data_IF_733675927660
#
_entry.id   IF_733675927660
#
_cell.length_a   1.000
_cell.length_b   1.000
_cell.length_c   1.000
_cell.angle_alpha   90.00
_cell.angle_beta   90.00
_cell.angle_gamma   90.00
#
_symmetry.space_group_name_H-M   'P 1'
#
loop_
_entity.id
_entity.type
_entity.pdbx_description
1 polymer ?
#
# COMPACT_ATOMS: atom_id res chain seq x y z
N UNK A 1 30.57 -18.27 -43.05
CA UNK A 1 30.79 -17.39 -42.08
C UNK A 1 29.61 -17.81 -40.77
N UNK A 2 29.67 -18.79 -40.21
CA UNK A 2 28.91 -18.50 -39.47
C UNK A 2 28.30 -17.06 -38.36
N UNK A 3 26.95 -16.63 -38.52
CA UNK A 3 26.77 -15.22 -37.91
C UNK A 3 25.93 -16.04 -37.20
N UNK A 4 26.85 -15.99 -35.79
CA UNK A 4 25.82 -16.39 -34.56
C UNK A 4 25.40 -14.59 -33.93
N UNK A 5 23.84 -14.94 -34.41
CA UNK A 5 22.96 -13.67 -33.42
C UNK A 5 23.01 -14.52 -32.44
N UNK A 6 23.32 -13.64 -31.10
CA UNK A 6 23.44 -13.23 -29.85
C UNK A 6 22.37 -12.88 -29.67
N UNK A 7 21.12 -13.67 -29.33
CA UNK A 7 19.82 -12.74 -29.06
C UNK A 7 20.26 -12.60 -27.57
N UNK A 8 21.04 -11.89 -26.97
CA UNK A 8 21.13 -11.24 -25.47
C UNK A 8 19.16 -11.68 -24.79
N UNK A 9 19.33 -12.55 -23.90
CA UNK A 9 18.18 -12.82 -23.38
C UNK A 9 17.79 -11.27 -22.00
N UNK A 10 16.82 -10.69 -22.56
CA UNK A 10 16.66 -9.85 -22.10
C UNK A 10 16.09 -10.44 -20.81
N UNK A 11 16.82 -9.90 -19.48
CA UNK A 11 15.95 -10.17 -18.28
C UNK A 11 15.07 -9.38 -17.89
N UNK A 12 13.62 -9.71 -17.21
CA UNK A 12 12.61 -9.21 -17.09
C UNK A 12 13.00 -8.28 -15.73
N UNK A 13 13.40 -6.95 -16.13
CA UNK A 13 12.90 -6.40 -14.12
C UNK A 13 12.05 -6.57 -13.90
N UNK A 14 11.91 -7.13 -12.48
CA UNK A 14 11.11 -7.12 -11.38
C UNK A 14 10.12 -5.77 -11.54
N UNK A 15 8.41 -6.34 -11.85
CA UNK A 15 7.61 -5.11 -11.86
C UNK A 15 8.44 -3.86 -10.64
N UNK A 16 7.91 -2.88 -10.80
CA UNK A 16 8.26 -1.69 -9.52
C UNK A 16 7.36 -2.11 -8.77
N UNK A 17 8.00 -2.26 -7.03
CA UNK A 17 7.17 -2.35 -5.78
C UNK A 17 6.51 -1.08 -5.71
N UNK A 18 5.09 -0.52 -6.54
CA UNK A 18 4.57 0.18 -5.78
C UNK A 18 3.20 -0.14 -5.21
N UNK A 19 2.05 1.28 -5.23
CA UNK A 19 1.08 0.76 -4.78
C UNK A 19 0.11 1.48 -5.37
N UNK A 20 -1.33 1.75 -5.36
CA UNK A 20 -2.52 2.72 -5.25
C UNK A 20 -2.67 3.12 -4.05
N UNK A 21 -2.77 4.50 -4.27
CA UNK A 21 -3.62 4.98 -2.80
C UNK A 21 -5.12 4.85 -2.88
N UNK A 22 -5.89 5.32 -1.82
CA UNK A 22 -6.89 5.56 -1.75
C UNK A 22 -7.35 6.82 -2.60
N UNK A 23 -6.55 8.05 -2.50
CA UNK A 23 -6.67 9.20 -3.36
C UNK A 23 -6.80 8.98 -4.59
N UNK A 24 -6.34 7.59 -5.28
CA UNK A 24 -6.11 7.34 -6.91
C UNK A 24 -4.63 7.56 -7.20
N UNK A 25 -4.16 7.72 -6.33
CA UNK A 25 -2.45 7.79 -6.61
C UNK A 25 -1.70 6.28 -6.56
N UNK A 26 -0.50 6.79 -7.43
CA UNK A 26 0.13 5.48 -7.54
C UNK A 26 1.33 5.80 -6.93
N UNK A 27 1.56 5.42 -6.19
CA UNK A 27 2.91 5.81 -5.55
C UNK A 27 3.98 4.81 -5.26
N UNK A 28 5.41 4.59 -5.04
CA UNK A 28 6.35 3.72 -4.21
C UNK A 28 7.15 4.85 -3.74
N UNK A 29 6.75 6.24 -2.88
CA UNK A 29 6.97 6.38 -1.89
C UNK A 29 6.54 6.20 -0.47
N UNK A 30 7.13 5.75 0.32
CA UNK A 30 7.46 5.28 1.28
C UNK A 30 6.47 6.53 2.33
N UNK A 31 6.95 7.41 2.70
CA UNK A 31 6.49 8.63 3.12
C UNK A 31 5.09 9.16 2.71
N UNK A 32 5.04 8.99 1.81
CA UNK A 32 3.75 9.13 0.88
C UNK A 32 2.62 8.44 1.43
N UNK A 33 2.82 6.78 1.68
CA UNK A 33 1.96 5.74 1.67
C UNK A 33 1.69 6.22 3.26
N UNK A 34 3.02 6.50 3.88
CA UNK A 34 3.06 6.91 5.54
C UNK A 34 1.70 7.76 6.08
N UNK A 35 1.67 9.20 5.06
CA UNK A 35 0.98 10.22 5.24
C UNK A 35 -0.08 9.57 4.92
N UNK A 36 -0.68 8.81 4.23
CA UNK A 36 -2.38 8.51 3.42
C UNK A 36 -2.53 7.69 4.87
N UNK A 37 -1.91 6.63 5.38
CA UNK A 37 -2.10 5.94 6.20
C UNK A 37 -2.47 6.62 7.58
N UNK A 38 -1.69 7.94 7.93
CA UNK A 38 -2.69 8.46 9.45
C UNK A 38 -3.47 9.62 8.48
N UNK A 39 -3.83 9.53 7.40
CA UNK A 39 -5.10 10.38 6.92
C UNK A 39 -6.21 9.21 7.09
N UNK A 40 -5.76 7.83 6.62
CA UNK A 40 -6.91 7.31 6.75
C UNK A 40 -7.48 6.66 8.75
N UNK A 41 -6.18 6.60 9.06
CA UNK A 41 -6.68 6.85 10.74
C UNK A 41 -7.14 7.90 11.39
N UNK A 42 -6.98 8.95 10.61
CA UNK A 42 -8.22 10.33 11.29
C UNK A 42 -9.26 9.67 11.00
N UNK A 43 -9.84 9.66 9.91
CA UNK A 43 -10.97 9.60 9.16
C UNK A 43 -11.68 8.13 9.67
N UNK A 44 -11.05 7.37 9.75
CA UNK A 44 -11.55 6.22 10.69
C UNK A 44 -12.17 6.15 12.01
N UNK A 45 -11.47 7.25 12.72
CA UNK A 45 -11.66 7.68 13.98
C UNK A 45 -12.94 8.57 14.03
N UNK A 46 -13.19 9.40 13.48
CA UNK A 46 -13.90 10.49 13.05
C UNK A 46 -15.57 9.67 12.51
N UNK A 47 -15.37 8.82 12.07
CA UNK A 47 -16.23 7.67 11.31
C UNK A 47 -16.57 6.89 12.47
N UNK A 48 -15.97 6.18 13.41
CA UNK A 48 -16.76 5.35 14.86
C UNK A 48 -16.67 6.30 15.80
N UNK A 49 -16.70 7.76 16.05
CA UNK A 49 -17.34 8.49 16.57
C UNK A 49 -19.23 8.22 16.56
N UNK A 50 -19.21 8.98 15.16
CA UNK A 50 -20.77 8.66 13.95
C UNK A 50 -21.27 7.44 14.70
N UNK A 51 -20.91 6.58 13.78
CA UNK A 51 -21.16 5.33 14.14
C UNK A 51 -21.84 4.69 15.51
N UNK A 52 -20.88 4.90 16.74
CA UNK A 52 -20.89 4.46 17.82
C UNK A 52 -21.96 5.24 18.12
N UNK A 53 -22.31 6.41 18.56
CA UNK A 53 -23.35 7.46 18.83
C UNK A 53 -24.67 7.00 18.25
N UNK A 54 -24.87 6.81 17.41
CA UNK A 54 -26.07 5.93 16.66
C UNK A 54 -26.56 5.17 16.69
N UNK A 55 -25.56 3.70 16.56
CA UNK A 55 -25.91 2.06 16.53
C UNK A 55 -27.03 1.92 17.32
N UNK A 56 -27.61 2.18 18.16
CA UNK A 56 -28.82 2.23 18.81
C UNK A 56 -30.40 3.02 18.68
N UNK A 57 -30.27 3.76 17.80
CA UNK A 57 -30.91 4.81 17.39
C UNK A 57 -31.51 4.59 16.30
N UNK A 58 -30.26 4.59 15.04
CA UNK A 58 -30.52 4.50 13.97
C UNK A 58 -29.81 3.06 13.13
N UNK A 59 -29.11 2.13 13.51
CA UNK A 59 -29.01 0.93 13.15
C UNK A 59 -29.37 0.43 11.83
N UNK A 60 -30.85 0.70 11.46
CA UNK A 60 -31.29 0.50 10.37
C UNK A 60 -31.67 1.54 9.25
N UNK A 61 -31.15 3.18 9.70
CA UNK A 61 -31.21 3.78 9.03
C UNK A 61 -30.29 3.53 7.57
N UNK A 62 -30.31 3.91 6.36
CA UNK A 62 -30.03 3.81 5.17
C UNK A 62 -28.05 4.33 5.75
N UNK A 63 -28.17 5.69 6.08
CA UNK A 63 -26.84 6.42 6.55
C UNK A 63 -26.35 5.39 7.12
N UNK A 64 -26.53 4.79 8.39
CA UNK A 64 -25.88 4.37 9.28
C UNK A 64 -25.39 2.89 8.16
N UNK A 65 -26.11 2.03 7.66
CA UNK A 65 -25.50 0.89 7.10
C UNK A 65 -24.15 1.54 5.84
N UNK A 66 -24.72 2.50 5.19
CA UNK A 66 -23.56 3.16 4.10
C UNK A 66 -22.33 3.58 5.22
N UNK A 67 -22.45 4.15 6.61
CA UNK A 67 -21.38 4.52 7.69
C UNK A 67 -20.28 3.29 7.95
N UNK A 68 -21.46 2.28 8.34
CA UNK A 68 -20.81 0.70 8.53
C UNK A 68 -19.98 0.63 7.16
N UNK A 69 -20.88 0.27 6.12
CA UNK A 69 -19.59 -0.11 5.03
C UNK A 69 -18.32 0.49 4.42
N UNK A 70 -18.49 2.10 4.40
CA UNK A 70 -17.37 3.39 4.57
C UNK A 70 -16.41 2.40 5.17
N UNK A 71 -16.84 2.82 6.90
CA UNK A 71 -15.96 1.77 8.03
C UNK A 71 -14.88 0.85 7.53
N UNK A 72 -15.51 -0.26 7.22
CA UNK A 72 -15.12 -1.78 6.64
C UNK A 72 -14.23 -1.45 5.45
N UNK A 73 -14.28 -0.68 4.48
CA UNK A 73 -13.64 0.06 3.25
C UNK A 73 -12.35 0.60 4.10
N UNK A 74 -12.57 1.54 4.71
CA UNK A 74 -11.18 2.02 5.57
C UNK A 74 -10.44 1.16 6.35
N UNK A 75 -10.84 0.36 6.59
CA UNK A 75 -10.11 -0.80 7.54
C UNK A 75 -9.29 -1.55 6.75
N UNK A 76 -9.89 -2.16 5.91
CA UNK A 76 -9.02 -2.89 4.47
C UNK A 76 -7.84 -1.99 3.99
N UNK A 77 -8.36 -0.95 3.43
CA UNK A 77 -7.54 -0.15 3.41
C UNK A 77 -6.19 0.30 4.00
N UNK A 78 -6.72 0.43 5.17
CA UNK A 78 -5.42 0.79 6.44
C UNK A 78 -4.28 -0.41 6.17
N UNK A 79 -5.09 -1.70 6.65
CA UNK A 79 -4.53 -2.90 6.32
C UNK A 79 -3.39 -3.18 5.33
N UNK A 80 -3.73 -2.78 4.15
CA UNK A 80 -3.00 -2.92 2.74
C UNK A 80 -1.78 -2.05 2.77
N UNK A 81 -2.26 -0.90 3.62
CA UNK A 81 -1.19 0.44 3.33
C UNK A 81 0.29 -0.19 4.59
N UNK A 82 -0.48 -0.47 5.57
CA UNK A 82 0.35 -1.07 6.69
C UNK A 82 1.37 -2.56 5.92
N UNK A 83 1.15 -3.40 5.36
CA UNK A 83 1.33 -4.69 5.10
C UNK A 83 2.18 -3.86 3.81
N UNK A 84 1.76 -3.29 3.04
CA UNK A 84 2.81 -2.75 2.01
C UNK A 84 4.09 -1.95 2.94
N UNK A 85 3.76 -1.07 3.77
CA UNK A 85 4.94 -0.83 4.70
C UNK A 85 5.88 -1.97 5.26
N UNK A 86 5.28 -2.33 6.07
CA UNK A 86 6.10 -4.07 6.72
C UNK A 86 7.02 -4.47 5.28
N UNK A 87 6.47 -5.02 4.32
CA UNK A 87 7.13 -5.54 2.85
C UNK A 87 7.95 -4.27 1.94
N UNK A 88 7.88 -3.56 1.96
CA UNK A 88 8.41 -2.31 1.42
C UNK A 88 9.82 -2.10 2.55
N UNK A 89 10.53 -2.70 2.94
CA UNK A 89 11.31 -2.85 3.48
C UNK A 89 12.66 -1.71 2.60
N UNK A 90 13.47 -0.86 2.71
CA UNK A 90 14.85 -0.21 2.07
C UNK A 90 15.45 -1.40 1.70
N UNK A 91 16.03 -2.14 0.35
CA UNK A 91 17.23 -2.95 0.26
C UNK A 91 18.08 -2.16 0.77
N UNK A 92 18.84 -2.95 1.88
CA UNK A 92 19.92 -2.82 2.78
C UNK A 92 21.13 -3.06 1.04
N UNK A 93 21.57 -2.31 0.57
CA UNK A 93 22.34 -2.18 -0.32
C UNK A 93 23.95 -3.32 0.64
N UNK A 94 23.50 -4.52 0.44
CA UNK A 94 24.76 -5.61 0.86
C UNK A 94 26.29 -5.52 -0.41
N UNK A 95 26.99 -4.25 0.24
CA UNK A 95 27.89 -4.36 -0.64
C UNK A 95 28.87 -5.91 -1.15
N UNK A 96 28.39 -6.47 -1.74
CA UNK A 96 29.25 -7.82 -2.39
C UNK A 96 30.88 -7.00 -1.91
N UNK A 97 31.04 -7.53 -1.60
CA UNK A 97 33.11 -7.14 -1.52
C UNK A 97 33.10 -8.16 -2.86
N UNK A 98 33.77 -7.16 -3.90
CA UNK A 98 34.35 -7.59 -5.07
C UNK A 98 35.95 -7.99 -4.53
N UNK A 99 35.75 -9.52 -4.72
CA UNK A 99 37.02 -10.51 -4.61
C UNK A 99 37.97 -9.85 -5.43
N UNK A 100 39.12 -9.26 -4.85
CA UNK A 100 40.35 -8.48 -5.51
C UNK A 100 41.20 -10.06 -5.55
N UNK A 101 41.37 -10.51 -6.61
CA UNK A 101 41.89 -11.80 -6.80
C UNK A 101 43.31 -10.63 -7.31
N UNK A 102 44.15 -11.41 -6.72
CA UNK A 102 45.77 -11.16 -6.34
C UNK A 102 46.56 -13.01 -6.98
#
# INVERSE_FOLDING_TARGET
MSDHTHTEAVTPMPPPRGIFLPTMTWTTDRQQVGDEMQRLLRWRAQLNAVVNKAAGSDGCATWYLMAETSRNQLDGDIDTLMEWLATSQPETLEAHPTESHR
#
